data_IF_236140264441
#
_entry.id   IF_236140264441
#
_cell.length_a   1.000
_cell.length_b   1.000
_cell.length_c   1.000
_cell.angle_alpha   90.00
_cell.angle_beta   90.00
_cell.angle_gamma   90.00
#
_symmetry.space_group_name_H-M   'P 1'
#
loop_
_entity.id
_entity.type
_entity.pdbx_description
1 polymer ?
#
# COMPACT_ATOMS: atom_id res chain seq x y z
N UNK A 1 -27.18 16.63 -35.78
CA UNK A 1 -26.43 17.90 -35.21
C UNK A 1 -27.60 17.64 -33.63
N UNK A 2 -29.06 17.69 -33.44
CA UNK A 2 -29.90 17.52 -32.27
C UNK A 2 -29.17 15.84 -31.80
N UNK A 3 -29.94 15.26 -32.80
CA UNK A 3 -29.38 14.01 -32.47
C UNK A 3 -27.85 12.94 -31.86
N UNK A 4 -26.98 13.73 -32.31
CA UNK A 4 -25.48 13.51 -31.42
C UNK A 4 -25.54 14.28 -30.43
N UNK A 5 -25.62 15.46 -30.24
CA UNK A 5 -25.75 16.35 -28.87
C UNK A 5 -26.81 15.47 -28.00
N UNK A 6 -27.70 15.06 -27.99
CA UNK A 6 -28.78 14.09 -27.44
C UNK A 6 -27.75 12.54 -26.80
N UNK A 7 -27.40 11.96 -27.87
CA UNK A 7 -26.06 11.12 -27.47
C UNK A 7 -25.43 11.31 -26.86
N UNK A 8 -24.25 12.19 -27.03
CA UNK A 8 -23.60 12.75 -26.22
C UNK A 8 -23.92 13.05 -24.52
N UNK A 9 -25.41 13.94 -24.79
CA UNK A 9 -25.68 13.66 -23.47
C UNK A 9 -25.78 12.73 -22.65
N UNK A 10 -26.81 11.45 -23.68
CA UNK A 10 -26.91 10.40 -22.99
C UNK A 10 -25.87 9.59 -21.81
N UNK A 11 -24.91 9.92 -22.83
CA UNK A 11 -22.95 8.70 -22.95
C UNK A 11 -22.64 9.81 -21.38
N UNK A 12 -22.81 11.00 -21.46
CA UNK A 12 -22.50 11.98 -20.21
C UNK A 12 -23.11 11.98 -18.58
N UNK A 13 -24.23 12.11 -18.97
CA UNK A 13 -25.00 11.98 -17.80
C UNK A 13 -25.36 10.53 -17.44
N UNK A 14 -25.08 9.42 -18.22
CA UNK A 14 -25.38 7.92 -18.22
C UNK A 14 -26.87 7.81 -17.92
N UNK A 15 -28.03 8.26 -18.52
CA UNK A 15 -29.73 8.25 -18.55
C UNK A 15 -29.59 7.46 -19.74
N UNK A 16 -29.59 5.94 -19.39
CA UNK A 16 -29.60 4.68 -20.21
C UNK A 16 -30.91 3.96 -19.76
N UNK A 17 -31.73 3.48 -20.82
CA UNK A 17 -32.74 2.70 -20.46
C UNK A 17 -32.66 1.27 -20.86
N UNK A 18 -32.29 0.15 -19.77
CA UNK A 18 -31.79 -1.12 -19.75
C UNK A 18 -31.21 -1.60 -18.53
N UNK A 19 -31.17 -2.99 -18.52
CA UNK A 19 -30.35 -3.19 -17.37
C UNK A 19 -28.72 -3.84 -17.86
N UNK A 20 -27.99 -3.78 -16.53
CA UNK A 20 -26.71 -4.14 -16.92
C UNK A 20 -25.90 -5.78 -17.07
N UNK A 21 -25.71 -6.40 -17.67
CA UNK A 21 -24.84 -7.89 -17.47
C UNK A 21 -24.26 -7.71 -16.29
N UNK A 22 -23.75 -8.92 -15.99
CA UNK A 22 -22.58 -9.31 -15.17
C UNK A 22 -22.25 -10.67 -15.66
N UNK A 23 -20.92 -11.13 -15.94
CA UNK A 23 -20.35 -12.06 -16.25
C UNK A 23 -20.00 -12.36 -14.49
N UNK A 24 -20.03 -13.24 -14.72
CA UNK A 24 -19.72 -14.29 -13.23
C UNK A 24 -18.34 -15.03 -13.30
N UNK A 25 -17.85 -15.09 -14.51
CA UNK A 25 -16.49 -15.80 -14.60
C UNK A 25 -15.61 -14.97 -13.49
N UNK A 26 -14.70 -16.01 -12.35
CA UNK A 26 -13.89 -16.16 -11.87
C UNK A 26 -12.95 -15.01 -12.20
N UNK A 27 -12.41 -14.95 -13.83
CA UNK A 27 -11.40 -14.32 -14.26
C UNK A 27 -11.94 -14.49 -15.56
N UNK A 28 -12.79 -13.30 -16.16
CA UNK A 28 -13.34 -13.34 -17.35
C UNK A 28 -12.19 -12.83 -18.32
N UNK A 29 -10.98 -12.39 -18.33
CA UNK A 29 -10.21 -12.11 -19.26
C UNK A 29 -8.65 -13.21 -19.33
N UNK A 30 -9.25 -14.29 -18.94
CA UNK A 30 -7.99 -15.61 -18.60
C UNK A 30 -7.62 -15.94 -20.14
N UNK A 31 -8.80 -15.94 -21.04
CA UNK A 31 -8.51 -16.45 -22.18
C UNK A 31 -8.74 -14.90 -23.36
N UNK A 32 -7.51 -14.58 -24.01
CA UNK A 32 -7.63 -13.29 -24.86
C UNK A 32 -8.64 -13.80 -26.08
N UNK A 33 -8.27 -15.01 -26.59
CA UNK A 33 -8.94 -15.32 -27.91
C UNK A 33 -10.39 -15.35 -27.69
N UNK A 34 -10.36 -15.95 -27.00
CA UNK A 34 -12.17 -16.03 -26.62
C UNK A 34 -12.55 -14.60 -26.37
N UNK A 35 -12.49 -13.87 -25.83
CA UNK A 35 -12.45 -12.52 -25.27
C UNK A 35 -12.60 -11.78 -26.52
N UNK A 36 -11.70 -11.69 -27.44
CA UNK A 36 -11.78 -11.28 -28.80
C UNK A 36 -12.88 -11.69 -29.29
N UNK A 37 -13.69 -12.46 -29.63
CA UNK A 37 -14.24 -13.28 -30.21
C UNK A 37 -15.78 -13.04 -29.80
N UNK A 38 -15.65 -12.90 -28.34
CA UNK A 38 -17.00 -12.82 -27.23
C UNK A 38 -17.15 -11.17 -27.42
N UNK A 39 -16.44 -10.53 -27.56
CA UNK A 39 -16.71 -8.74 -27.07
C UNK A 39 -16.64 -8.31 -28.30
N UNK A 40 -16.63 -8.98 -29.86
CA UNK A 40 -16.60 -8.42 -31.17
C UNK A 40 -18.60 -8.90 -31.30
N UNK A 41 -18.69 -10.10 -30.75
CA UNK A 41 -20.10 -10.49 -31.20
C UNK A 41 -21.02 -9.98 -30.32
N UNK A 42 -20.57 -9.10 -29.13
CA UNK A 42 -21.65 -8.51 -28.26
C UNK A 42 -21.68 -6.78 -28.73
N UNK A 43 -21.19 -6.40 -29.44
CA UNK A 43 -20.90 -5.16 -29.92
C UNK A 43 -22.28 -4.66 -30.87
N UNK A 44 -23.18 -5.70 -31.86
CA UNK A 44 -24.18 -5.24 -32.36
C UNK A 44 -25.48 -4.83 -31.39
N UNK A 45 -24.93 -5.88 -30.22
CA UNK A 45 -26.09 -5.99 -28.84
C UNK A 45 -26.75 -4.55 -28.12
N UNK A 46 -25.70 -3.77 -28.00
CA UNK A 46 -25.97 -2.57 -27.51
C UNK A 46 -25.47 -2.74 -26.06
N UNK A 47 -25.08 -3.77 -25.19
CA UNK A 47 -25.49 -4.47 -24.18
C UNK A 47 -24.50 -3.40 -23.03
N UNK A 48 -25.11 -3.12 -21.92
CA UNK A 48 -24.18 -2.82 -20.86
C UNK A 48 -23.43 -3.82 -20.12
N UNK A 49 -21.92 -3.93 -19.64
CA UNK A 49 -21.89 -5.08 -19.08
C UNK A 49 -20.81 -4.79 -17.69
N UNK A 50 -20.52 -5.83 -17.14
CA UNK A 50 -19.13 -5.78 -15.95
C UNK A 50 -18.97 -7.09 -15.84
N UNK A 51 -17.41 -7.32 -15.44
CA UNK A 51 -17.05 -8.80 -15.33
C UNK A 51 -16.15 -8.54 -14.06
N UNK A 52 -15.07 -9.66 -13.73
CA UNK A 52 -14.25 -9.84 -13.05
C UNK A 52 -13.05 -9.92 -14.14
N UNK A 53 -11.52 -8.99 -13.63
CA UNK A 53 -10.83 -9.03 -14.58
C UNK A 53 -9.43 -8.83 -13.77
N UNK A 54 -8.44 -8.95 -14.18
CA UNK A 54 -7.25 -8.77 -13.84
C UNK A 54 -6.89 -7.20 -14.65
N UNK A 55 -5.93 -6.47 -13.72
CA UNK A 55 -5.36 -4.97 -14.29
C UNK A 55 -4.44 -5.43 -15.33
N UNK A 56 -3.53 -6.39 -15.24
CA UNK A 56 -2.83 -6.97 -16.58
C UNK A 56 -3.54 -6.58 -17.83
N UNK A 57 -4.68 -6.86 -17.62
CA UNK A 57 -5.43 -6.38 -19.54
C UNK A 57 -5.05 -4.96 -19.19
N UNK A 58 -5.13 -4.27 -18.85
CA UNK A 58 -4.39 -2.52 -19.17
C UNK A 58 -3.57 -2.57 -19.63
N UNK A 59 -2.50 -3.41 -20.26
CA UNK A 59 -1.11 -3.54 -21.00
C UNK A 59 -0.93 -3.67 -22.15
N UNK A 60 -2.50 -3.94 -22.76
CA UNK A 60 -3.27 -4.18 -24.13
C UNK A 60 -4.05 -3.39 -24.42
N UNK A 61 -3.61 -2.02 -24.58
CA UNK A 61 -4.71 -1.33 -25.22
C UNK A 61 -5.79 -1.42 -26.32
N UNK A 62 -5.56 -2.51 -27.34
CA UNK A 62 -6.74 -2.97 -27.99
C UNK A 62 -7.64 -3.91 -27.48
N UNK A 63 -7.27 -4.39 -26.39
CA UNK A 63 -8.04 -5.57 -26.01
C UNK A 63 -9.36 -4.44 -24.74
N UNK A 64 -8.76 -3.37 -24.05
CA UNK A 64 -9.57 -2.34 -23.03
C UNK A 64 -10.00 -1.74 -24.77
N UNK A 65 -10.11 -1.49 -25.62
CA UNK A 65 -10.61 -0.50 -26.70
C UNK A 65 -11.64 -1.61 -27.14
N UNK A 66 -11.83 -3.23 -27.21
CA UNK A 66 -12.54 -4.14 -27.76
C UNK A 66 -13.41 -4.08 -26.87
N UNK A 67 -13.23 -3.92 -24.92
CA UNK A 67 -13.89 -4.33 -24.00
C UNK A 67 -15.08 -3.09 -23.75
N UNK A 68 -14.58 -2.03 -23.87
CA UNK A 68 -15.41 -0.62 -24.20
C UNK A 68 -16.01 -0.40 -24.93
N UNK A 69 -16.03 -0.85 -26.52
CA UNK A 69 -17.11 -0.83 -27.90
C UNK A 69 -17.80 -1.85 -27.65
N UNK A 70 -17.31 -3.09 -27.24
CA UNK A 70 -18.17 -4.08 -26.69
C UNK A 70 -20.00 -4.06 -25.19
N UNK A 71 -19.04 -2.87 -25.11
CA UNK A 71 -20.69 -2.31 -23.54
C UNK A 71 -19.61 -2.74 -22.46
N UNK A 72 -18.38 -3.06 -21.91
CA UNK A 72 -17.66 -3.14 -20.83
C UNK A 72 -18.11 -1.53 -20.59
N UNK A 73 -18.84 -1.43 -19.22
CA UNK A 73 -18.56 -0.21 -18.31
C UNK A 73 -18.00 -0.09 -17.06
N UNK A 74 -17.49 -1.50 -16.73
CA UNK A 74 -17.01 -1.56 -15.06
C UNK A 74 -16.25 -2.89 -15.14
N UNK A 75 -15.37 -2.88 -14.48
CA UNK A 75 -14.37 -3.79 -13.68
C UNK A 75 -14.77 -4.24 -12.31
N UNK A 76 -14.51 -5.60 -11.54
CA UNK A 76 -13.94 -5.81 -10.49
C UNK A 76 -12.44 -6.14 -10.64
N UNK A 77 -11.42 -5.38 -10.16
CA UNK A 77 -9.96 -6.00 -10.12
C UNK A 77 -9.58 -6.46 -8.83
N UNK A 78 -8.87 -7.83 -8.56
CA UNK A 78 -8.23 -8.64 -7.05
C UNK A 78 -7.18 -7.90 -7.29
N UNK A 79 -6.68 -6.47 -7.08
CA UNK A 79 -5.43 -6.37 -6.15
C UNK A 79 -4.92 -6.97 -5.34
N UNK A 80 -5.99 -7.14 -3.99
CA UNK A 80 -5.23 -7.57 -3.31
C UNK A 80 -4.64 -6.63 -2.04
N UNK A 81 -3.45 -6.06 -2.94
CA UNK A 81 -2.72 -4.92 -1.96
C UNK A 81 -2.07 -4.12 -2.84
N UNK A 82 -1.63 -2.63 -2.21
CA UNK A 82 -0.75 -2.24 -2.77
C UNK A 82 0.51 -2.05 -2.54
N UNK A 83 1.17 -3.62 -1.45
CA UNK A 83 1.97 -3.14 -1.28
C UNK A 83 3.12 -4.25 -2.16
N UNK A 84 4.03 -3.98 -2.54
CA UNK A 84 4.76 -5.22 -3.30
C UNK A 84 5.21 -6.85 -2.01
N UNK A 85 5.13 -5.73 -1.23
CA UNK A 85 5.33 -7.03 -0.30
C UNK A 85 4.38 -7.98 0.73
N UNK A 86 3.00 -7.42 0.59
CA UNK A 86 2.32 -8.41 0.87
C UNK A 86 1.67 -9.15 -0.31
N UNK A 87 2.14 -8.33 -1.47
CA UNK A 87 1.45 -9.12 -2.74
C UNK A 87 2.26 -10.55 -2.73
N UNK A 88 3.32 -10.82 -2.21
CA UNK A 88 3.97 -12.12 -2.42
C UNK A 88 3.18 -13.11 -1.19
N UNK A 89 2.24 -12.42 -0.69
CA UNK A 89 1.77 -13.68 -0.04
C UNK A 89 0.42 -14.10 -0.73
N UNK A 90 -0.05 -13.52 -1.94
CA UNK A 90 -1.36 -13.86 -2.43
C UNK A 90 -1.30 -14.85 -3.80
N UNK A 91 0.42 -15.27 -4.40
CA UNK A 91 0.24 -16.15 -5.32
C UNK A 91 -0.35 -15.40 -6.63
N UNK A 92 -0.67 -14.42 -6.71
CA UNK A 92 -1.00 -13.54 -8.14
C UNK A 92 0.21 -12.70 -8.89
N UNK A 93 0.83 -13.53 -9.50
CA UNK A 93 2.16 -12.88 -10.03
C UNK A 93 1.67 -11.79 -11.46
N UNK A 94 0.75 -12.10 -11.37
CA UNK A 94 0.14 -10.82 -12.70
C UNK A 94 0.08 -9.75 -12.06
N UNK A 95 -0.69 -9.62 -10.81
CA UNK A 95 -0.72 -7.84 -10.05
C UNK A 95 1.23 -7.26 -9.71
N UNK A 96 1.07 -6.44 -10.79
CA UNK A 96 2.32 -5.63 -10.44
C UNK A 96 2.44 -4.27 -9.43
N UNK A 97 2.55 -3.93 -8.72
CA UNK A 97 2.00 -2.67 -8.27
C UNK A 97 2.88 -1.35 -8.74
N UNK A 98 4.34 -1.57 -9.29
CA UNK A 98 4.62 -0.45 -9.82
C UNK A 98 3.49 0.31 -11.31
N UNK A 99 2.75 -0.83 -12.22
CA UNK A 99 2.25 -0.54 -13.26
C UNK A 99 0.63 0.04 -12.68
N UNK A 100 0.27 -0.55 -11.45
CA UNK A 100 -1.05 0.14 -11.22
C UNK A 100 -1.53 1.24 -11.00
N UNK A 101 -1.24 2.13 -11.26
CA UNK A 101 -1.43 3.57 -11.54
C UNK A 101 -1.99 3.74 -13.30
N UNK A 102 -0.60 2.88 -14.20
CA UNK A 102 -0.92 2.94 -15.35
C UNK A 102 -2.02 2.38 -16.28
N UNK A 103 -2.39 0.99 -15.63
CA UNK A 103 -2.92 0.13 -15.85
C UNK A 103 -4.76 0.74 -15.61
N UNK A 104 -4.57 1.24 -14.48
CA UNK A 104 -5.53 1.86 -13.90
C UNK A 104 -6.67 3.22 -15.16
N UNK A 105 -5.16 4.03 -15.68
CA UNK A 105 -5.39 5.10 -16.31
C UNK A 105 -5.59 4.48 -17.67
N UNK A 106 -5.33 3.44 -18.00
CA UNK A 106 -6.00 2.81 -19.14
C UNK A 106 -6.98 2.36 -19.34
N UNK A 107 -7.94 1.45 -18.39
CA UNK A 107 -9.12 1.42 -18.61
C UNK A 107 -10.33 2.68 -18.53
N UNK A 108 -9.68 3.93 -17.76
CA UNK A 108 -10.54 5.25 -17.65
C UNK A 108 -10.33 5.73 -18.89
N UNK A 109 -9.50 5.90 -20.03
CA UNK A 109 -9.23 6.10 -20.65
C UNK A 109 -9.88 5.58 -21.91
N UNK A 110 -10.65 4.93 -21.59
CA UNK A 110 -12.19 3.87 -22.65
C UNK A 110 -13.63 4.22 -21.59
N UNK A 111 -13.52 5.44 -20.30
CA UNK A 111 -14.52 5.32 -19.32
C UNK A 111 -15.17 3.82 -18.86
N UNK A 112 -13.93 2.72 -18.83
CA UNK A 112 -14.22 1.71 -18.14
C UNK A 112 -13.87 1.86 -16.66
N UNK A 113 -15.25 1.97 -15.57
CA UNK A 113 -14.78 1.80 -14.34
C UNK A 113 -13.55 0.82 -13.35
N UNK A 114 -12.81 1.29 -12.93
CA UNK A 114 -12.25 0.36 -11.95
C UNK A 114 -12.64 0.15 -10.44
N UNK A 115 -13.18 -1.13 -10.15
CA UNK A 115 -13.59 -1.50 -8.92
C UNK A 115 -12.67 -2.29 -7.81
N UNK A 116 -11.64 -1.62 -7.42
CA UNK A 116 -10.42 -2.54 -6.58
C UNK A 116 -11.16 -3.41 -5.45
N UNK A 117 -10.74 -5.22 -5.52
CA UNK A 117 -10.94 -5.49 -4.32
C UNK A 117 -9.58 -5.74 -3.58
N UNK A 118 -9.44 -5.36 -2.11
CA UNK A 118 -8.07 -5.14 -1.64
C UNK A 118 -8.33 -5.76 0.11
N UNK A 119 -7.60 -6.50 0.49
CA UNK A 119 -7.63 -7.38 1.69
C UNK A 119 -6.35 -6.59 2.87
N UNK A 120 -6.68 -6.31 3.96
CA UNK A 120 -5.96 -6.05 5.03
C UNK A 120 -5.60 -7.66 5.58
N UNK A 121 -4.55 -7.27 6.30
CA UNK A 121 -4.01 -8.07 7.30
C UNK A 121 -3.26 -9.23 7.11
N UNK A 122 -2.23 -8.87 5.56
CA UNK A 122 -1.43 -9.62 5.52
C UNK A 122 -0.57 -9.65 6.12
N UNK A 123 0.92 -9.98 6.63
CA UNK A 123 1.96 -10.37 7.65
C UNK A 123 3.14 -9.33 7.67
N UNK A 124 3.08 -8.57 6.04
CA UNK A 124 4.03 -7.40 5.83
C UNK A 124 2.83 -5.89 6.26
N UNK A 125 1.59 -5.89 6.46
CA UNK A 125 0.47 -5.22 6.70
C UNK A 125 0.92 -4.46 7.71
N UNK A 126 1.14 -3.18 8.07
CA UNK A 126 1.92 -2.47 9.49
C UNK A 126 0.16 -1.41 9.67
N UNK A 127 0.29 -1.00 10.54
CA UNK A 127 -0.82 -0.02 10.71
C UNK A 127 -0.88 1.06 9.74
N UNK A 128 0.08 1.58 8.73
CA UNK A 128 0.04 2.25 7.87
C UNK A 128 -0.82 2.08 6.90
N UNK A 129 -1.18 0.57 6.57
CA UNK A 129 -1.29 0.18 5.05
C UNK A 129 -3.11 0.46 4.52
N UNK A 130 -3.78 1.02 5.89
CA UNK A 130 -5.22 1.63 5.71
C UNK A 130 -5.38 2.98 4.96
N UNK A 131 -4.40 3.73 5.35
CA UNK A 131 -3.93 5.17 4.95
C UNK A 131 -3.69 5.57 3.69
N UNK A 132 -2.72 4.83 3.28
CA UNK A 132 -1.93 4.53 2.31
C UNK A 132 -2.15 3.95 1.17
N UNK A 133 -3.27 2.69 1.55
CA UNK A 133 -4.66 1.87 0.40
C UNK A 133 -5.56 3.40 0.07
N UNK A 134 -5.88 3.72 1.05
CA UNK A 134 -7.40 4.82 0.45
C UNK A 134 -6.56 5.85 -0.34
N UNK A 135 -5.84 6.32 0.14
CA UNK A 135 -5.02 7.65 -0.57
C UNK A 135 -4.65 6.95 -1.93
N UNK A 136 -4.09 6.28 -1.93
CA UNK A 136 -3.91 5.51 -3.53
C UNK A 136 -4.38 5.37 -4.69
N UNK A 137 -6.29 5.11 -3.82
CA UNK A 137 -7.46 4.52 -4.63
C UNK A 137 -7.84 5.71 -4.99
N UNK A 138 -8.28 6.84 -4.07
CA UNK A 138 -8.88 8.12 -4.34
C UNK A 138 -7.94 8.99 -5.15
N UNK A 139 -6.19 8.58 -5.42
CA UNK A 139 -5.20 9.29 -6.19
C UNK A 139 -5.84 8.87 -7.36
N UNK A 140 -5.68 7.82 -7.12
CA UNK A 140 -5.93 7.09 -8.93
C UNK A 140 -7.64 6.97 -9.50
N UNK A 141 -8.29 7.76 -8.91
CA UNK A 141 -9.66 7.33 -9.08
C UNK A 141 -10.46 6.45 -9.19
N UNK A 142 -10.38 5.03 -8.43
CA UNK A 142 -10.95 4.42 -8.01
C UNK A 142 -12.53 4.85 -7.89
N UNK A 143 -13.30 4.09 -8.80
CA UNK A 143 -14.87 4.71 -8.33
C UNK A 143 -15.35 3.90 -7.39
N UNK A 144 -15.37 2.48 -6.84
CA UNK A 144 -15.31 1.86 -5.93
C UNK A 144 -14.96 0.99 -5.57
N UNK A 145 -14.66 0.73 -4.43
CA UNK A 145 -13.05 -0.38 -3.81
C UNK A 145 -14.25 -1.42 -2.61
N UNK A 146 -13.74 -2.70 -2.84
CA UNK A 146 -14.44 -3.62 -2.24
C UNK A 146 -12.81 -3.68 -1.24
N UNK A 147 -13.26 -3.40 0.39
CA UNK A 147 -12.40 -3.76 1.08
C UNK A 147 -12.72 -4.93 2.04
N UNK A 148 -11.60 -5.96 2.18
CA UNK A 148 -12.27 -6.99 3.19
C UNK A 148 -11.05 -7.07 3.92
N UNK A 149 -11.15 -8.09 5.37
CA UNK A 149 -10.16 -8.89 6.29
C UNK A 149 -9.85 -9.98 5.50
N UNK A 150 -8.25 -10.18 5.80
CA UNK A 150 -7.70 -11.27 5.56
C UNK A 150 -8.69 -12.36 6.59
N UNK A 151 -8.87 -13.70 5.87
CA UNK A 151 -9.99 -14.46 6.18
C UNK A 151 -9.17 -15.83 6.35
N UNK A 152 -8.29 -16.23 7.21
CA UNK A 152 -7.71 -18.02 6.79
C UNK A 152 -8.98 -18.75 6.73
N UNK A 153 -9.36 -19.46 5.57
CA UNK A 153 -10.85 -20.27 5.45
C UNK A 153 -10.50 -21.47 5.78
N UNK A 154 -10.93 -22.25 6.40
CA UNK A 154 -10.86 -23.95 6.65
C UNK A 154 -10.30 -24.82 5.33
N UNK A 155 -9.22 -25.41 5.37
CA UNK A 155 -9.19 -25.88 3.78
C UNK A 155 -7.91 -25.12 3.34
N UNK A 156 -7.54 -23.65 3.37
CA UNK A 156 -6.76 -23.40 2.63
C UNK A 156 -5.34 -23.51 2.70
N UNK A 157 -4.24 -23.66 1.90
CA UNK A 157 -2.77 -23.71 3.01
C UNK A 157 -2.23 -22.41 3.83
N UNK A 158 -3.27 -20.49 3.55
CA UNK A 158 -3.53 -19.89 4.08
C UNK A 158 -3.87 -20.26 5.97
N UNK A 159 -4.66 -20.94 6.31
CA UNK A 159 -5.67 -21.85 7.09
C UNK A 159 -4.75 -22.54 8.03
N UNK A 160 -4.20 -23.34 7.28
CA UNK A 160 -3.24 -24.20 7.53
C UNK A 160 -1.27 -23.77 8.49
N UNK A 161 -1.16 -22.74 8.00
CA UNK A 161 -0.37 -22.23 8.15
C UNK A 161 -0.29 -21.20 9.30
N UNK A 162 -1.55 -20.31 9.69
CA UNK A 162 -1.92 -19.62 10.77
C UNK A 162 -2.37 -20.56 11.85
N UNK A 163 -3.05 -21.96 11.67
CA UNK A 163 -3.52 -22.61 12.44
C UNK A 163 -2.00 -23.73 13.37
N UNK A 164 -1.25 -23.79 12.62
CA UNK A 164 0.15 -24.24 12.69
C UNK A 164 0.80 -23.41 13.78
N UNK A 165 0.70 -21.85 13.45
CA UNK A 165 1.59 -21.33 14.34
C UNK A 165 0.83 -20.56 15.43
N UNK A 166 -0.37 -21.27 15.72
CA UNK A 166 -1.75 -20.92 17.19
C UNK A 166 -1.97 -19.44 16.86
N UNK A 167 -2.29 -18.66 15.08
CA UNK A 167 -1.79 -17.71 15.14
C UNK A 167 -4.06 -17.22 15.09
N UNK A 168 -4.76 -18.37 14.83
CA UNK A 168 -6.52 -18.30 14.80
C UNK A 168 -7.21 -18.49 16.28
N UNK A 169 -7.54 -17.27 16.80
CA UNK A 169 -8.14 -17.09 17.86
C UNK A 169 -9.72 -17.31 17.91
N UNK A 170 -10.44 -17.18 16.53
CA UNK A 170 -11.54 -17.74 16.41
C UNK A 170 -12.15 -18.05 15.60
N UNK A 171 -12.96 -19.39 15.88
CA UNK A 171 -13.27 -20.33 14.87
C UNK A 171 -14.36 -20.68 14.43
N UNK A 172 -16.02 -19.36 15.33
CA UNK A 172 -17.29 -19.34 14.76
C UNK A 172 -17.47 -18.69 13.44
N UNK A 173 -17.26 -19.48 12.44
CA UNK A 173 -18.05 -19.85 11.16
C UNK A 173 -18.74 -18.88 10.40
N UNK A 174 -19.62 -17.75 11.22
CA UNK A 174 -20.41 -16.49 11.42
C UNK A 174 -19.61 -15.19 11.11
N UNK A 175 -18.17 -15.60 11.60
CA UNK A 175 -17.42 -14.24 11.73
C UNK A 175 -16.59 -14.94 10.39
N UNK A 176 -16.51 -15.66 9.45
CA UNK A 176 -15.49 -16.06 8.45
C UNK A 176 -16.33 -15.42 7.19
N UNK A 177 -16.45 -14.07 7.03
CA UNK A 177 -17.35 -13.30 6.04
C UNK A 177 -16.22 -12.21 5.66
N UNK A 178 -14.68 -11.66 5.88
CA UNK A 178 -14.30 -11.14 5.23
C UNK A 178 -14.29 -9.49 5.73
N UNK A 179 -15.04 -9.68 7.23
CA UNK A 179 -14.80 -8.00 7.72
C UNK A 179 -14.59 -8.60 9.23
N UNK A 180 -14.88 -9.63 9.99
CA UNK A 180 -14.57 -9.58 11.57
C UNK A 180 -12.93 -10.07 11.18
N UNK A 181 -12.32 -10.12 12.04
CA UNK A 181 -10.85 -10.20 12.35
C UNK A 181 -10.76 -11.53 13.19
N UNK A 182 -10.49 -12.61 12.92
CA UNK A 182 -10.14 -14.07 13.32
C UNK A 182 -8.68 -14.47 13.28
N UNK A 183 -7.94 -14.04 13.46
CA UNK A 183 -6.27 -14.11 13.85
C UNK A 183 -5.76 -13.64 14.18
N UNK A 184 -4.52 -13.42 14.55
CA UNK A 184 -3.46 -12.51 15.34
C UNK A 184 -2.36 -12.26 14.27
N UNK A 185 -2.54 -10.41 13.80
CA UNK A 185 -1.59 -10.15 12.40
C UNK A 185 -0.48 -9.95 13.47
N UNK A 186 0.30 -9.93 12.95
CA UNK A 186 2.15 -10.20 12.71
C UNK A 186 2.10 -8.71 13.15
N UNK A 187 2.19 -7.43 12.80
CA UNK A 187 2.81 -6.64 12.85
C UNK A 187 1.80 -5.33 13.20
N UNK A 188 0.10 -5.81 14.16
CA UNK A 188 -0.79 -4.62 14.68
C UNK A 188 -1.72 -5.93 15.48
N UNK A 189 -2.33 -5.37 16.13
CA UNK A 189 -3.65 -5.93 17.02
C UNK A 189 -4.87 -6.58 16.14
N UNK A 190 -5.20 -7.18 16.49
CA UNK A 190 -6.69 -7.74 15.94
C UNK A 190 -7.63 -6.49 15.75
N UNK A 191 -7.65 -5.74 16.94
CA UNK A 191 -8.35 -4.63 17.23
C UNK A 191 -7.48 -3.46 16.21
N UNK A 192 -6.45 -3.30 15.99
CA UNK A 192 -6.34 -2.28 14.91
C UNK A 192 -6.25 -2.59 13.47
N UNK A 193 -6.39 -3.61 13.22
CA UNK A 193 -6.81 -4.37 12.23
C UNK A 193 -8.55 -3.69 11.66
N UNK A 194 -9.34 -4.31 12.41
CA UNK A 194 -10.69 -4.33 12.32
C UNK A 194 -11.14 -2.98 12.74
N UNK A 195 -10.32 -1.69 13.20
CA UNK A 195 -10.24 -0.53 13.38
C UNK A 195 -10.03 0.20 12.18
N UNK A 196 -8.88 -0.30 11.35
CA UNK A 196 -8.33 0.25 10.92
C UNK A 196 -9.18 -0.21 9.07
N UNK A 197 -9.90 -1.44 9.34
CA UNK A 197 -10.53 -1.44 8.05
C UNK A 197 -11.97 -0.82 7.97
N UNK A 198 -12.65 -0.44 9.58
CA UNK A 198 -13.78 -0.32 9.46
C UNK A 198 -13.62 1.88 9.11
N UNK A 199 -11.99 1.98 9.38
CA UNK A 199 -11.81 3.57 8.76
C UNK A 199 -11.45 3.79 7.65
N UNK A 200 -11.06 2.46 6.83
CA UNK A 200 -10.69 2.89 5.62
C UNK A 200 -12.16 2.74 4.65
N UNK A 201 -13.11 2.20 4.71
CA UNK A 201 -14.42 2.27 4.51
C UNK A 201 -15.27 3.70 4.54
N UNK A 202 -14.94 4.28 5.70
CA UNK A 202 -16.09 4.94 5.84
C UNK A 202 -14.77 6.62 5.54
N UNK A 203 -13.60 6.23 5.31
CA UNK A 203 -12.95 7.62 4.71
C UNK A 203 -13.03 7.31 3.38
N UNK A 204 -12.79 6.14 2.23
CA UNK A 204 -12.99 5.90 0.89
C UNK A 204 -13.85 6.65 0.81
N UNK A 205 -15.30 6.13 1.47
CA UNK A 205 -17.04 6.79 0.70
C UNK A 205 -17.29 7.79 1.71
N UNK A 206 -16.21 8.55 2.04
CA UNK A 206 -16.75 10.29 2.40
C UNK A 206 -17.02 11.36 1.25
N UNK A 207 -17.73 11.92 1.78
CA UNK A 207 -18.86 12.93 0.66
C UNK A 207 -17.21 13.76 -0.19
N UNK A 208 -16.17 14.42 0.49
CA UNK A 208 -15.12 14.85 -0.20
C UNK A 208 -14.45 14.12 -1.00
N UNK A 209 -14.05 13.14 -0.66
CA UNK A 209 -13.34 11.74 -1.45
C UNK A 209 -14.25 11.27 -2.39
N UNK A 210 -15.83 11.00 -2.43
CA UNK A 210 -16.37 10.86 -3.70
C UNK A 210 -16.66 11.60 -4.45
N UNK A 211 -16.26 13.25 -3.82
CA UNK A 211 -16.09 14.13 -5.17
C UNK A 211 -14.48 14.02 -6.31
N UNK A 212 -13.18 13.86 -5.01
CA UNK A 212 -12.71 13.97 -5.68
C UNK A 212 -12.04 13.10 -6.74
N UNK A 213 -12.36 11.69 -6.10
CA UNK A 213 -12.69 10.31 -7.38
C UNK A 213 -13.54 10.80 -8.47
N UNK A 214 -14.42 11.37 -8.42
CA UNK A 214 -15.12 11.64 -9.51
C UNK A 214 -15.09 12.36 -10.36
N UNK A 215 -14.10 14.02 -9.93
CA UNK A 215 -14.20 14.94 -10.66
C UNK A 215 -13.54 14.76 -11.62
N UNK A 216 -12.63 13.68 -12.37
CA UNK A 216 -12.61 13.38 -13.69
C UNK A 216 -13.57 12.69 -14.47
N UNK A 217 -14.16 12.20 -14.53
CA UNK A 217 -15.16 11.40 -14.88
C UNK A 217 -15.52 12.72 -15.70
N UNK A 218 -15.76 12.01 -17.24
CA UNK A 218 -16.18 13.30 -18.40
C UNK A 218 -18.23 11.98 -19.06
N UNK A 219 -18.02 10.89 -18.64
CA UNK A 219 -18.72 9.81 -18.51
C UNK A 219 -19.93 9.38 -17.31
N UNK A 220 -21.16 8.79 -17.45
CA UNK A 220 -21.95 8.47 -16.78
C UNK A 220 -21.93 9.00 -15.31
N UNK A 221 -22.16 10.34 -15.31
CA UNK A 221 -21.56 11.07 -13.91
C UNK A 221 -23.03 10.88 -13.25
N UNK A 222 -24.34 10.37 -13.29
CA UNK A 222 -25.32 10.18 -12.76
C UNK A 222 -25.01 8.81 -12.11
N UNK A 223 -24.98 7.56 -12.82
CA UNK A 223 -24.92 6.57 -12.23
C UNK A 223 -23.95 6.10 -11.33
N UNK A 224 -23.28 6.64 -11.50
CA UNK A 224 -21.42 6.80 -10.50
C UNK A 224 -21.29 7.62 -9.79
N UNK A 225 -22.55 8.28 -9.19
CA UNK A 225 -22.71 9.59 -8.08
C UNK A 225 -23.46 8.38 -7.31
N UNK A 226 -24.68 8.11 -8.16
CA UNK A 226 -25.48 7.22 -6.93
C UNK A 226 -25.32 5.94 -6.86
N UNK A 227 -24.46 5.25 -7.43
CA UNK A 227 -23.49 4.15 -6.89
C UNK A 227 -22.98 4.53 -5.72
N UNK A 228 -21.75 5.48 -5.72
CA UNK A 228 -21.24 6.38 -4.78
C UNK A 228 -21.99 6.26 -3.39
N UNK A 229 -23.15 6.88 -3.41
CA UNK A 229 -24.05 7.37 -2.35
C UNK A 229 -24.57 6.30 -2.07
N UNK A 230 -25.27 5.22 -2.46
CA UNK A 230 -25.99 3.96 -2.04
C UNK A 230 -24.99 3.07 -1.56
N UNK A 231 -23.11 2.97 -2.11
CA UNK A 231 -22.11 2.18 -1.05
C UNK A 231 -22.00 3.18 -0.14
N UNK A 232 -21.97 4.00 0.38
CA UNK A 232 -21.33 4.91 1.47
C UNK A 232 -23.01 5.08 2.01
N UNK A 233 -24.01 4.86 1.66
CA UNK A 233 -25.46 4.26 2.88
C UNK A 233 -25.15 2.91 3.15
N UNK A 234 -24.93 2.12 2.56
CA UNK A 234 -24.38 0.59 2.79
C UNK A 234 -23.41 0.83 4.50
N UNK A 235 -21.72 1.40 3.98
CA UNK A 235 -21.12 1.27 5.23
C UNK A 235 -21.77 2.33 6.32
N UNK A 236 -22.18 3.58 5.97
CA UNK A 236 -22.91 3.91 7.25
C UNK A 236 -24.18 2.79 8.21
N UNK A 237 -24.53 1.95 7.33
CA UNK A 237 -25.81 1.15 7.98
C UNK A 237 -24.58 -0.20 8.95
N UNK A 238 -24.30 -0.31 7.90
CA UNK A 238 -23.46 -2.00 8.17
C UNK A 238 -22.15 -1.62 8.58
N UNK A 239 -20.86 -1.24 8.23
CA UNK A 239 -20.14 -0.86 8.58
C UNK A 239 -19.60 0.06 10.47
N UNK A 240 -19.46 -0.56 10.99
CA UNK A 240 -18.45 0.27 12.63
C UNK A 240 -18.24 2.03 12.28
N UNK A 241 -17.74 2.50 12.79
CA UNK A 241 -16.51 3.25 12.74
C UNK A 241 -15.64 2.67 13.26
N UNK A 242 -14.32 3.07 11.64
CA UNK A 242 -13.16 2.89 13.09
C UNK A 242 -12.35 4.36 13.35
N UNK A 243 -10.78 4.01 13.56
CA UNK A 243 -9.85 4.74 13.69
C UNK A 243 -8.09 4.72 13.02
N UNK A 244 -7.68 5.13 12.99
CA UNK A 244 -6.07 4.81 12.97
C UNK A 244 -5.75 5.19 14.30
N UNK A 245 -4.42 4.33 14.52
CA UNK A 245 -3.43 4.18 15.25
C UNK A 245 -3.14 6.05 15.62
N UNK A 246 -2.25 6.35 16.41
CA UNK A 246 -1.61 7.35 16.37
C UNK A 246 -0.20 6.95 15.51
N UNK A 247 0.18 6.16 15.88
CA UNK A 247 1.79 5.10 15.17
C UNK A 247 1.52 5.16 13.47
N UNK A 248 0.13 4.50 13.04
CA UNK A 248 -0.19 4.76 11.87
C UNK A 248 0.43 6.24 10.76
N UNK A 249 0.34 7.22 10.68
CA UNK A 249 0.42 8.32 10.85
C UNK A 249 1.93 8.51 10.71
N UNK A 250 2.50 8.24 11.87
CA UNK A 250 4.17 8.49 12.52
C UNK A 250 5.15 7.45 11.26
N UNK A 251 4.07 6.19 10.99
CA UNK A 251 4.98 5.33 10.18
C UNK A 251 5.02 5.72 8.88
N UNK A 252 3.47 6.41 8.42
CA UNK A 252 3.88 6.61 7.04
C UNK A 252 4.46 8.12 7.06
N UNK A 253 4.74 8.98 7.70
CA UNK A 253 5.41 10.46 7.64
C UNK A 253 7.07 10.07 8.04
N UNK A 254 7.54 9.04 8.35
CA UNK A 254 8.70 8.46 8.15
C UNK A 254 9.40 7.85 7.37
N UNK A 255 8.27 6.98 6.79
CA UNK A 255 8.49 6.27 5.34
C UNK A 255 9.29 7.40 4.16
N UNK A 256 9.75 7.24 3.28
CA UNK A 256 10.51 8.26 2.89
C UNK A 256 10.94 7.84 1.88
N UNK A 257 11.72 8.43 0.45
CA UNK A 257 13.09 8.13 -0.37
C UNK A 257 12.95 9.33 -1.29
N UNK A 258 14.18 9.42 -0.28
CA UNK A 258 14.70 10.78 -0.71
C UNK A 258 16.49 10.80 -1.56
N UNK A 259 16.35 11.90 -2.64
CA UNK A 259 17.24 11.74 -3.63
C UNK A 259 18.84 12.21 -2.65
N UNK A 260 19.62 11.47 -3.15
CA UNK A 260 21.07 11.69 -2.68
C UNK A 260 21.92 12.53 -3.50
N UNK A 261 22.58 13.50 -3.21
CA UNK A 261 23.01 14.24 -4.47
C UNK A 261 24.77 14.34 -3.94
N UNK A 262 25.11 14.96 -2.52
CA UNK A 262 26.40 14.93 -2.23
C UNK A 262 26.96 13.26 -1.58
N UNK A 263 27.86 12.88 -2.22
CA UNK A 263 28.18 11.75 -2.21
C UNK A 263 29.98 11.73 -2.24
N UNK A 264 30.63 12.93 -2.20
CA UNK A 264 31.81 12.89 -1.96
C UNK A 264 32.90 12.52 -0.60
N UNK A 265 33.75 11.60 -0.54
CA UNK A 265 34.09 10.72 0.40
C UNK A 265 33.38 10.41 1.26
N UNK A 266 32.41 9.50 0.27
CA UNK A 266 31.45 8.70 0.97
C UNK A 266 32.49 7.36 0.99
N UNK A 267 31.94 6.94 2.64
CA UNK A 267 32.64 5.24 3.17
C UNK A 267 31.10 4.13 3.05
N UNK A 268 31.64 3.15 2.28
CA UNK A 268 31.06 2.58 2.15
C UNK A 268 31.01 1.29 3.21
N UNK A 269 29.50 0.66 3.46
CA UNK A 269 29.27 -0.32 4.42
C UNK A 269 30.35 -1.99 4.07
N UNK A 270 30.99 -2.10 5.60
CA UNK A 270 31.53 -2.95 5.53
C UNK A 270 31.11 -4.22 5.21
N UNK A 271 29.76 -4.58 5.87
CA UNK A 271 28.82 -5.58 5.61
C UNK A 271 28.60 -6.21 4.49
N UNK A 272 28.43 -5.47 3.56
CA UNK A 272 27.68 -5.14 2.24
C UNK A 272 29.32 -5.26 1.27
N UNK A 273 30.59 -4.39 1.26
CA UNK A 273 31.55 -4.94 0.85
C UNK A 273 32.10 -6.12 0.43
N UNK A 274 32.14 -6.71 1.69
CA UNK A 274 32.52 -8.02 1.88
C UNK A 274 31.49 -9.08 0.97
N UNK A 275 30.36 -8.90 0.57
CA UNK A 275 29.76 -9.76 -0.20
C UNK A 275 29.49 -9.29 -1.61
N UNK A 276 31.04 -8.54 -2.42
CA UNK A 276 30.80 -8.51 -3.85
C UNK A 276 29.59 -7.79 -4.70
N UNK A 277 29.02 -6.68 -3.46
CA UNK A 277 27.64 -6.51 -4.49
C UNK A 277 28.32 -4.96 -5.18
N UNK A 278 29.05 -5.37 -6.49
CA UNK A 278 29.13 -4.77 -7.33
C UNK A 278 27.99 -3.39 -7.94
N UNK A 279 27.70 -2.45 -7.28
CA UNK A 279 26.89 -1.28 -8.00
C UNK A 279 26.72 -0.31 -7.83
N UNK A 280 26.44 0.67 -9.12
CA UNK A 280 26.46 2.32 -8.70
C UNK A 280 26.03 2.63 -7.64
N UNK A 281 26.68 3.67 -6.94
CA UNK A 281 26.47 4.68 -6.15
C UNK A 281 24.68 4.87 -6.00
N UNK A 282 23.68 4.10 -5.33
CA UNK A 282 22.21 4.66 -4.69
C UNK A 282 22.41 6.17 -5.15
N UNK A 283 21.87 6.58 -5.54
CA UNK A 283 21.60 7.90 -5.63
C UNK A 283 20.05 8.51 -4.94
N UNK A 284 19.85 7.30 -3.75
CA UNK A 284 18.64 7.65 -2.93
C UNK A 284 18.83 7.02 -1.75
N UNK A 285 18.31 7.51 -0.73
CA UNK A 285 18.10 6.92 0.63
C UNK A 285 16.88 6.65 0.85
N UNK A 286 16.48 5.23 0.84
CA UNK A 286 14.92 4.74 1.14
C UNK A 286 15.23 4.46 2.74
N UNK A 287 14.08 5.06 2.90
CA UNK A 287 13.94 4.67 4.71
C UNK A 287 12.12 4.12 5.03
N UNK A 288 12.54 2.46 5.52
CA UNK A 288 11.32 1.96 5.64
C UNK A 288 11.28 1.98 7.45
N UNK A 289 10.01 1.68 7.66
CA UNK A 289 9.96 1.75 9.14
C UNK A 289 8.62 1.32 9.61
N UNK A 290 8.75 0.22 10.21
CA UNK A 290 8.13 -0.58 10.93
C UNK A 290 7.68 -0.42 12.44
N UNK A 291 6.31 -0.77 13.18
CA UNK A 291 6.59 -1.10 14.85
C UNK A 291 7.59 -2.75 15.07
N UNK A 292 8.60 -2.50 15.76
CA UNK A 292 9.27 -3.43 16.29
C UNK A 292 8.29 -4.31 16.88
N UNK A 293 8.64 -6.16 16.80
CA UNK A 293 7.56 -7.69 17.05
C UNK A 293 7.58 -7.26 18.53
N UNK A 294 8.60 -7.19 19.27
CA UNK A 294 9.05 -7.46 20.35
C UNK A 294 9.16 -6.64 21.69
N UNK A 295 9.28 -5.08 20.98
CA UNK A 295 9.95 -3.88 21.82
C UNK A 295 8.53 -3.09 21.72
N UNK A 296 8.57 -2.05 22.36
CA UNK A 296 7.76 -0.78 22.62
C UNK A 296 8.93 0.42 21.52
N UNK A 297 9.15 0.00 20.35
CA UNK A 297 9.75 0.62 19.44
C UNK A 297 9.45 1.13 18.36
N UNK A 298 10.02 1.77 17.09
CA UNK A 298 10.21 2.21 15.35
C UNK A 298 11.20 1.27 15.56
N UNK A 299 11.36 0.36 14.35
CA UNK A 299 12.25 -0.08 13.74
C UNK A 299 12.50 0.65 12.04
N UNK A 300 13.46 1.31 12.14
CA UNK A 300 13.76 2.54 11.14
C UNK A 300 14.93 1.90 9.87
N UNK A 301 14.72 1.10 9.10
CA UNK A 301 15.80 0.91 8.18
C UNK A 301 16.12 1.36 7.26
N UNK A 302 17.53 1.74 6.95
CA UNK A 302 18.54 2.86 5.89
C UNK A 302 18.41 1.77 4.87
N UNK A 303 18.26 2.13 3.48
CA UNK A 303 19.09 1.56 2.41
C UNK A 303 19.04 2.62 1.38
N UNK A 304 20.09 2.21 0.78
CA UNK A 304 21.05 3.24 -0.44
C UNK A 304 22.13 4.23 0.09
N UNK A 305 21.82 5.44 0.06
CA UNK A 305 22.73 6.04 0.44
C UNK A 305 22.89 7.33 1.23
N UNK A 306 23.70 7.35 2.62
CA UNK A 306 23.29 8.72 2.95
C UNK A 306 24.18 9.87 2.65
N UNK A 307 23.88 11.14 3.25
CA UNK A 307 24.22 12.13 2.91
C UNK A 307 24.19 13.30 3.68
N UNK A 308 24.88 14.37 3.72
CA UNK A 308 24.37 15.10 5.08
C UNK A 308 22.70 15.93 4.87
N UNK A 309 22.88 16.04 3.81
CA UNK A 309 21.09 17.08 3.36
C UNK A 309 20.20 15.61 3.93
N UNK A 310 19.96 15.09 3.27
CA UNK A 310 19.20 13.91 3.82
C UNK A 310 19.20 13.17 5.07
N UNK A 311 20.56 13.31 5.99
CA UNK A 311 20.85 12.94 7.48
C UNK A 311 20.46 14.02 8.16
N UNK A 312 20.27 15.28 7.73
CA UNK A 312 19.28 16.52 8.52
C UNK A 312 17.80 16.52 8.27
N UNK A 313 17.66 16.04 7.38
CA UNK A 313 16.06 15.81 7.14
C UNK A 313 15.67 14.46 7.72
N UNK A 314 15.99 13.30 7.58
CA UNK A 314 15.59 12.11 8.73
C UNK A 314 16.05 12.43 10.02
N UNK A 315 17.13 13.22 10.44
CA UNK A 315 17.02 13.79 11.60
C UNK A 315 16.02 13.90 12.53
N UNK A 316 15.44 15.18 11.87
CA UNK A 316 14.44 16.26 11.84
C UNK A 316 12.75 15.28 12.41
N UNK A 317 12.82 14.27 11.01
CA UNK A 317 11.31 13.48 11.01
C UNK A 317 11.53 12.54 12.57
N UNK A 318 13.09 11.82 12.17
CA UNK A 318 13.15 10.82 13.73
C UNK A 318 12.61 11.28 14.70
N UNK A 319 12.36 12.76 15.09
CA UNK A 319 12.31 13.78 16.52
C UNK A 319 10.88 13.89 16.34
N UNK A 320 10.44 14.20 15.39
CA UNK A 320 9.00 14.95 15.41
C UNK A 320 8.17 13.16 15.40
N UNK A 321 8.53 12.13 14.98
CA UNK A 321 8.00 10.43 15.06
C UNK A 321 8.39 10.33 16.62
N UNK A 322 9.20 10.25 16.88
CA UNK A 322 9.83 10.26 18.56
C UNK A 322 8.69 10.94 19.45
N UNK A 323 8.32 11.85 19.54
CA UNK A 323 7.21 12.97 19.80
C UNK A 323 6.21 12.32 19.90
N UNK A 324 5.69 12.31 18.95
CA UNK A 324 4.31 12.01 18.37
C UNK A 324 3.46 10.53 18.23
N UNK A 325 4.34 9.51 18.44
CA UNK A 325 4.58 8.19 18.58
C UNK A 325 4.56 8.00 19.94
N UNK A 326 5.60 8.63 21.01
CA UNK A 326 6.15 8.28 22.30
C UNK A 326 6.87 6.59 22.28
N UNK A 327 7.09 6.51 21.04
CA UNK A 327 7.61 5.11 21.17
C UNK A 327 9.38 5.60 20.75
N UNK A 328 10.38 4.48 21.66
CA UNK A 328 11.39 4.28 21.33
C UNK A 328 11.99 3.92 19.59
N UNK A 329 12.92 4.87 18.87
CA UNK A 329 13.57 4.44 17.66
C UNK A 329 15.06 3.83 17.62
N UNK A 330 14.70 2.69 16.80
CA UNK A 330 16.13 1.94 16.43
C UNK A 330 16.30 2.16 15.02
N UNK A 331 17.35 2.63 14.64
CA UNK A 331 17.82 3.39 13.65
C UNK A 331 18.50 2.14 12.88
N UNK A 332 18.49 1.08 12.15
CA UNK A 332 19.55 -0.40 11.29
C UNK A 332 19.98 0.33 10.49
N UNK A 333 20.96 0.24 10.17
CA UNK A 333 22.29 0.35 9.46
C UNK A 333 23.01 -0.53 8.69
N UNK A 334 21.99 -1.83 8.42
CA UNK A 334 22.75 -2.98 7.96
C UNK A 334 22.36 -3.24 6.57
N UNK A 335 21.52 -2.16 5.92
CA UNK A 335 21.40 -2.02 4.49
C UNK A 335 21.79 -1.23 3.73
N UNK A 336 22.40 -0.17 4.46
CA UNK A 336 22.43 1.16 4.12
C UNK A 336 23.84 0.93 3.49
N UNK A 337 24.14 1.32 2.14
CA UNK A 337 25.42 0.83 1.12
C UNK A 337 26.49 1.90 1.79
N UNK A 338 26.58 2.94 1.43
CA UNK A 338 27.21 4.40 1.70
C UNK A 338 26.80 5.31 2.61
N UNK A 339 27.79 5.62 3.19
CA UNK A 339 27.26 6.95 4.59
C UNK A 339 28.61 8.05 4.15
N UNK A 340 28.50 9.38 4.26
CA UNK A 340 29.64 10.43 4.50
C UNK A 340 29.43 10.40 5.62
N UNK A 341 30.77 10.74 5.93
CA UNK A 341 31.03 11.24 7.62
C UNK A 341 30.14 12.13 8.27
N UNK A 342 30.32 13.11 7.55
CA UNK A 342 29.73 14.59 7.96
C UNK A 342 27.93 13.43 8.29
N UNK A 343 27.41 13.28 7.12
CA UNK A 343 26.18 12.74 7.56
C UNK A 343 26.07 11.39 8.65
N UNK A 344 26.77 10.75 9.04
CA UNK A 344 26.93 10.25 10.53
C UNK A 344 27.16 10.69 11.50
N UNK A 345 27.94 12.02 11.69
CA UNK A 345 27.76 13.07 12.35
C UNK A 345 26.55 13.09 12.83
N UNK A 346 25.92 14.30 11.94
CA UNK A 346 25.18 14.97 11.89
C UNK A 346 23.71 14.09 12.59
N UNK A 347 23.59 12.51 12.23
CA UNK A 347 22.54 11.71 12.45
C UNK A 347 23.01 11.30 14.23
N UNK A 348 23.98 11.33 14.54
CA UNK A 348 24.53 10.97 15.57
C UNK A 348 24.98 11.59 16.71
N UNK A 349 23.78 12.56 16.58
CA UNK A 349 23.44 14.05 17.69
C UNK A 349 22.95 13.50 18.89
N UNK A 350 23.46 12.79 20.11
CA UNK A 350 22.78 12.08 21.12
C UNK A 350 21.88 13.46 21.58
N UNK A 351 22.27 14.71 21.20
CA UNK A 351 21.58 15.87 22.66
C UNK A 351 20.35 16.57 22.12
N UNK A 352 20.75 16.67 20.87
CA UNK A 352 19.64 16.90 19.82
C UNK A 352 18.20 16.09 20.45
N UNK A 353 18.80 14.56 19.90
CA UNK A 353 17.22 13.59 20.30
C UNK A 353 16.96 14.01 21.82
N UNK A 354 17.98 13.87 22.32
CA UNK A 354 17.38 14.16 24.24
C UNK A 354 16.83 15.66 24.69
N UNK A 355 16.95 16.19 23.78
CA UNK A 355 16.43 17.48 23.84
C UNK A 355 14.87 17.87 22.89
N UNK A 356 15.18 16.83 21.81
CA UNK A 356 13.73 17.31 21.03
C UNK A 356 12.27 16.20 21.08
N UNK A 357 12.99 14.85 21.71
CA UNK A 357 11.74 13.89 22.41
C UNK A 357 12.34 13.16 23.75
N UNK A 358 12.52 14.29 24.70
CA UNK A 358 13.54 13.57 26.20
C UNK A 358 12.67 12.10 26.19
N UNK A 359 11.34 11.58 25.76
CA UNK A 359 10.79 10.71 26.57
C UNK A 359 10.83 9.61 25.64
N UNK A 360 11.73 9.22 24.64
CA UNK A 360 12.16 8.09 23.69
C UNK A 360 13.51 7.91 23.02
N UNK A 361 13.64 6.98 23.61
CA UNK A 361 15.44 7.09 23.18
C UNK A 361 15.63 6.33 21.54
N UNK A 362 16.56 7.03 21.22
CA UNK A 362 16.82 6.74 19.65
C UNK A 362 18.25 5.43 19.84
N UNK A 363 18.28 4.34 19.33
CA UNK A 363 18.90 3.40 19.10
C UNK A 363 19.72 2.91 18.38
N UNK A 364 20.73 2.42 17.85
CA UNK A 364 21.58 2.39 16.57
C UNK A 364 21.60 1.42 16.67
N UNK A 365 21.46 0.28 15.62
CA UNK A 365 21.70 -1.15 15.22
C UNK A 365 22.77 -1.31 14.33
N UNK A 366 23.24 -2.57 14.10
CA UNK A 366 24.47 -2.30 12.91
C UNK A 366 25.16 -1.22 12.78
N UNK A 367 25.85 -0.27 13.39
CA UNK A 367 26.26 1.01 13.21
C UNK A 367 27.47 0.31 12.88
N UNK A 368 28.28 0.03 14.35
CA UNK A 368 29.78 -0.70 14.65
C UNK A 368 30.13 -1.21 13.57
N UNK A 369 29.07 -2.22 13.39
CA UNK A 369 29.62 -3.25 12.05
C UNK A 369 29.45 -2.54 10.53
N UNK A 370 29.25 -1.90 10.24
CA UNK A 370 28.76 -1.06 9.00
C UNK A 370 30.01 -0.65 8.62
N UNK A 371 30.46 0.81 9.56
CA UNK A 371 31.41 1.34 9.42
C UNK A 371 32.36 1.74 10.26
N UNK A 372 32.63 1.23 11.59
CA UNK A 372 33.45 0.95 12.64
C UNK A 372 34.92 0.98 12.00
N UNK A 373 35.06 0.48 10.85
CA UNK A 373 36.49 0.19 10.35
C UNK A 373 36.79 1.42 9.27
N UNK A 374 35.70 1.99 8.64
CA UNK A 374 36.22 3.08 8.28
C UNK A 374 35.94 4.10 8.58
N UNK A 375 35.50 4.37 9.70
CA UNK A 375 35.13 5.84 10.76
C UNK A 375 35.96 6.13 11.73
N UNK A 376 37.39 6.01 11.82
CA UNK A 376 38.44 5.96 12.97
C UNK A 376 37.65 7.58 13.51
N UNK A 377 37.62 8.33 12.70
CA UNK A 377 37.60 10.32 13.04
C UNK A 377 35.75 9.85 13.50
N UNK A 378 35.08 9.07 14.10
CA UNK A 378 33.06 9.20 14.40
C UNK A 378 33.53 8.75 15.74
N UNK A 379 33.23 9.90 16.14
CA UNK A 379 33.48 9.22 17.61
C UNK A 379 31.77 9.02 18.12
N UNK A 380 32.24 6.80 18.62
CA UNK A 380 30.55 6.54 18.65
C UNK A 380 30.63 5.92 20.39
N UNK A 381 31.42 7.09 20.99
CA UNK A 381 31.06 6.88 22.63
C UNK A 381 29.83 7.99 23.05
N UNK A 382 29.09 7.13 24.31
CA UNK A 382 27.99 8.08 24.18
C UNK A 382 26.40 7.34 23.33
N UNK A 383 27.18 6.64 22.60
CA UNK A 383 25.43 6.38 21.77
C UNK A 383 25.12 5.12 22.36
N UNK A 384 24.12 4.93 22.35
CA UNK A 384 22.43 3.49 22.97
C UNK A 384 22.98 3.00 21.42
N UNK A 385 23.97 1.77 21.82
CA UNK A 385 23.78 0.83 20.52
C UNK A 385 22.87 -0.19 21.22
N UNK A 386 22.02 -0.99 20.06
CA UNK A 386 20.78 -1.73 19.76
C UNK A 386 21.87 -2.84 19.46
N UNK A 387 21.91 -4.19 20.21
CA UNK A 387 22.55 -5.57 19.97
C UNK A 387 21.22 -6.46 20.68
N UNK A 388 20.82 -7.34 19.12
CA UNK A 388 20.18 -8.10 19.56
C UNK A 388 20.40 -9.49 20.49
N UNK A 389 19.91 -9.86 21.34
CA UNK A 389 20.46 -10.79 21.43
C UNK A 389 20.18 -12.24 20.41
N UNK A 390 21.45 -13.45 20.53
CA UNK A 390 21.44 -14.28 19.23
C UNK A 390 20.15 -14.71 19.21
N UNK A 391 19.09 -15.21 18.65
CA UNK A 391 18.28 -15.73 18.43
C UNK A 391 18.49 -17.22 19.16
N UNK A 392 18.35 -17.95 19.81
CA UNK A 392 18.82 -19.44 20.48
C UNK A 392 17.82 -19.86 18.84
N UNK A 393 18.88 -20.84 18.58
CA UNK A 393 18.86 -21.57 17.15
C UNK A 393 17.78 -22.64 16.94
#
# INVERSE_FOLDING_TARGET
>A
MLSALGLAAKIRFGIEDGGIVAFVDDLHNSNRAYCRELWAALKPLGLKWGCQSTLFLGDDEEMVKLAAESGCVSVFVGMESIFEESLGETHKPFNRVKKFEEEIQMFHKYGIMVNPGIVFGFDNDDESVFERTVEFLVRNKCELAYFNVLTPLPGTPLHARYEAAGRIFDRNWAHYDGKHVTFHPTRMTPEQLENGFNWANHTFYSIPNIYRRLSHTTQRLAPRFIMNWEFRRVIHRACPKGSLSPVASVIKTLQAKLPSVKMENSIPNALLALKKMSGQVDQFLSIKTRKHEKLTALMVELEGALDHLNAAELKTRLADAANKAKLDIILNFEHLRHATPLALHTLLDSDFFTQAAPAARVRYRKLKDAFGTAASEINFHGLDLFEEEPQNA
#
